data_IF_605746502693
#
_entry.id   IF_605746502693
#
_cell.length_a   1.000
_cell.length_b   1.000
_cell.length_c   1.000
_cell.angle_alpha   90.00
_cell.angle_beta   90.00
_cell.angle_gamma   90.00
#
_symmetry.space_group_name_H-M   'P 1'
#
loop_
_entity.id
_entity.type
_entity.pdbx_description
1 polymer ?
#
# COMPACT_ATOMS: atom_id res chain seq x y z
N UNK A 1 -7.05 -68.89 -11.86
CA UNK A 1 -6.38 -68.09 -10.80
C UNK A 1 -7.07 -66.68 -10.75
N UNK A 2 -7.25 -66.27 -9.23
CA UNK A 2 -8.09 -65.62 -8.42
C UNK A 2 -9.65 -64.78 -9.34
N UNK A 3 -10.53 -64.95 -8.26
CA UNK A 3 -11.54 -64.29 -8.14
C UNK A 3 -11.25 -63.65 -7.03
N UNK A 4 -11.73 -62.25 -6.99
CA UNK A 4 -12.00 -61.43 -5.67
C UNK A 4 -13.17 -60.40 -5.46
N UNK A 5 -14.16 -60.98 -4.61
CA UNK A 5 -15.09 -60.59 -3.98
C UNK A 5 -15.44 -59.35 -3.74
N UNK A 6 -16.55 -58.73 -4.00
CA UNK A 6 -17.13 -56.93 -3.96
C UNK A 6 -18.10 -57.33 -3.05
N UNK A 7 -17.99 -57.82 -1.87
CA UNK A 7 -18.97 -57.37 -0.46
C UNK A 7 -20.29 -56.04 -0.64
N UNK A 8 -21.27 -56.42 -0.64
CA UNK A 8 -22.27 -55.85 -0.02
C UNK A 8 -22.34 -55.82 1.19
N UNK A 9 -22.51 -54.56 1.69
CA UNK A 9 -22.30 -54.18 3.41
C UNK A 9 -23.54 -53.20 3.52
N UNK A 10 -24.62 -53.58 3.38
CA UNK A 10 -25.77 -52.43 3.77
C UNK A 10 -25.75 -51.93 5.08
N UNK A 11 -25.43 -50.58 5.67
CA UNK A 11 -25.89 -50.21 6.68
C UNK A 11 -27.08 -49.16 6.45
N UNK A 12 -28.02 -49.42 7.15
CA UNK A 12 -29.38 -48.30 7.19
C UNK A 12 -28.84 -47.13 7.77
N UNK A 13 -29.60 -45.92 7.88
CA UNK A 13 -29.64 -44.70 8.97
C UNK A 13 -28.53 -43.99 9.77
N UNK A 14 -28.69 -43.28 9.08
CA UNK A 14 -28.17 -41.82 9.95
C UNK A 14 -28.45 -40.35 9.36
N UNK A 15 -29.09 -39.92 9.75
CA UNK A 15 -29.77 -38.50 9.60
C UNK A 15 -28.59 -37.46 8.78
N UNK A 16 -30.00 -36.49 8.16
CA UNK A 16 -29.40 -35.50 7.34
C UNK A 16 -28.96 -34.54 8.14
N UNK A 17 -26.99 -34.48 8.07
CA UNK A 17 -26.70 -32.80 8.87
C UNK A 17 -27.04 -32.55 7.27
N UNK A 18 -27.65 -30.73 7.91
CA UNK A 18 -27.63 -29.92 6.88
C UNK A 18 -26.44 -29.35 6.61
N UNK A 19 -26.57 -29.19 5.18
CA UNK A 19 -25.50 -28.15 4.44
C UNK A 19 -24.80 -26.98 5.05
N UNK A 20 -23.85 -27.18 5.58
CA UNK A 20 -23.32 -26.12 6.45
C UNK A 20 -23.04 -25.09 4.91
N UNK A 21 -23.44 -24.11 5.12
CA UNK A 21 -23.52 -23.39 4.18
C UNK A 21 -21.86 -22.51 5.13
N UNK A 22 -20.99 -22.63 3.69
CA UNK A 22 -19.84 -22.04 4.35
C UNK A 22 -19.99 -20.65 4.28
N UNK A 23 -19.60 -20.36 5.76
CA UNK A 23 -19.67 -19.03 6.03
C UNK A 23 -19.16 -17.94 5.35
N UNK A 24 -19.20 -17.23 4.27
CA UNK A 24 -18.91 -15.81 3.55
C UNK A 24 -17.66 -15.43 4.14
N UNK A 25 -16.36 -15.53 3.43
CA UNK A 25 -15.23 -15.36 4.09
C UNK A 25 -15.23 -13.85 4.33
N UNK A 26 -15.21 -13.44 5.42
CA UNK A 26 -15.04 -11.85 6.26
C UNK A 26 -14.24 -10.69 4.59
N UNK A 27 -15.05 -9.83 4.55
CA UNK A 27 -14.36 -8.80 3.55
C UNK A 27 -13.08 -7.93 4.41
N UNK A 28 -13.17 -7.72 5.14
CA UNK A 28 -12.13 -7.13 6.12
C UNK A 28 -11.49 -8.17 7.21
N UNK A 29 -10.16 -8.46 7.31
CA UNK A 29 -9.44 -9.07 8.42
C UNK A 29 -8.46 -8.23 9.19
N UNK A 30 -8.66 -8.85 10.24
CA UNK A 30 -7.87 -7.67 11.47
C UNK A 30 -6.36 -8.58 11.55
N UNK A 31 -5.35 -8.23 11.34
CA UNK A 31 -3.82 -8.77 11.19
C UNK A 31 -3.63 -9.01 12.45
N UNK A 32 -4.43 -8.73 13.46
CA UNK A 32 -3.69 -8.80 14.86
C UNK A 32 -2.84 -8.25 15.66
N UNK A 33 -1.50 -8.52 16.54
CA UNK A 33 -1.03 -7.60 16.84
C UNK A 33 0.25 -9.03 17.67
N UNK A 34 1.40 -8.47 18.04
CA UNK A 34 2.89 -9.31 18.34
C UNK A 34 2.81 -9.69 19.80
N UNK A 35 1.16 -9.71 20.12
CA UNK A 35 0.64 -9.68 22.05
C UNK A 35 0.75 -8.90 22.54
N UNK A 36 0.93 -7.40 21.79
CA UNK A 36 0.29 -6.32 22.25
C UNK A 36 -0.98 -5.63 22.54
N UNK A 37 -1.19 -4.54 22.46
CA UNK A 37 -2.83 -3.96 22.28
C UNK A 37 -3.13 -2.94 21.29
N UNK A 38 -1.85 -3.36 19.99
CA UNK A 38 -1.94 -2.41 18.91
C UNK A 38 -1.10 -2.88 17.87
N UNK A 39 -1.90 -2.63 16.77
CA UNK A 39 -1.41 -2.74 15.36
C UNK A 39 -1.58 -1.46 14.25
N UNK A 40 -0.39 -1.58 13.37
CA UNK A 40 -0.57 -0.55 11.68
C UNK A 40 -0.26 -0.96 11.00
N UNK A 41 -0.84 -1.35 9.66
CA UNK A 41 -0.59 -1.53 8.69
C UNK A 41 0.40 -0.14 7.50
N UNK A 42 1.39 -0.38 7.03
CA UNK A 42 1.84 0.36 6.56
C UNK A 42 2.09 0.24 4.87
N UNK A 43 2.60 -1.21 4.56
CA UNK A 43 2.87 -1.05 3.15
C UNK A 43 1.96 -2.85 2.89
N UNK A 44 2.05 -3.03 1.76
CA UNK A 44 0.93 -3.96 1.06
C UNK A 44 1.61 -4.65 -0.28
N UNK A 45 1.78 -5.78 -0.39
CA UNK A 45 2.27 -6.38 -2.11
C UNK A 45 1.69 -7.03 -2.45
N UNK A 46 1.62 -7.18 -4.35
CA UNK A 46 0.37 -8.31 -4.89
C UNK A 46 0.05 -9.56 -4.41
N UNK A 47 0.78 -9.83 -3.57
CA UNK A 47 0.29 -10.81 -3.16
C UNK A 47 -0.52 -10.96 -1.72
N UNK A 48 -0.92 -10.04 -0.88
CA UNK A 48 -1.64 -9.52 0.36
C UNK A 48 -0.77 -9.83 1.39
N UNK A 49 1.16 -10.01 0.93
CA UNK A 49 1.34 -9.35 2.21
C UNK A 49 1.30 -8.39 2.71
N UNK A 50 1.28 -8.06 3.83
CA UNK A 50 1.19 -6.52 4.46
C UNK A 50 2.51 -6.88 5.76
N UNK A 51 3.37 -5.20 5.79
CA UNK A 51 4.20 -4.73 6.84
C UNK A 51 4.10 -3.89 7.60
N UNK A 52 4.24 -3.51 8.77
CA UNK A 52 3.87 -2.89 9.83
C UNK A 52 4.47 -2.65 10.65
N UNK A 53 3.84 -1.79 11.75
CA UNK A 53 4.12 -2.19 13.38
C UNK A 53 3.25 -2.33 14.52
N UNK A 54 3.74 -3.39 15.24
CA UNK A 54 3.03 -3.98 16.61
C UNK A 54 3.93 -3.84 17.92
N UNK A 55 2.82 -3.30 18.89
CA UNK A 55 3.55 -3.72 19.96
C UNK A 55 3.66 -5.41 20.61
N UNK A 56 4.83 -5.47 21.56
CA UNK A 56 4.87 -6.83 22.01
C UNK A 56 4.10 -7.11 23.06
N UNK A 57 3.86 -8.47 23.32
CA UNK A 57 3.81 -8.62 24.79
C UNK A 57 5.11 -8.53 25.85
N UNK A 58 4.52 -8.18 27.35
CA UNK A 58 5.51 -8.07 28.63
C UNK A 58 6.73 -9.40 28.47
N UNK A 59 7.58 -9.56 28.92
CA UNK A 59 8.63 -8.65 29.70
C UNK A 59 9.44 -7.21 28.95
N UNK A 60 8.90 -6.96 27.56
CA UNK A 60 9.05 -6.37 26.71
C UNK A 60 8.48 -4.70 26.92
N UNK A 61 9.06 -3.54 27.65
CA UNK A 61 8.36 -2.83 27.35
C UNK A 61 7.17 -2.51 26.59
N UNK A 62 5.59 -2.29 27.08
CA UNK A 62 4.56 -2.22 26.55
C UNK A 62 4.42 -1.56 25.18
N UNK A 63 5.51 -0.69 25.12
CA UNK A 63 5.26 1.09 24.23
C UNK A 63 6.43 0.31 23.39
N UNK A 64 7.36 -0.88 23.14
CA UNK A 64 8.42 -0.94 22.08
C UNK A 64 7.45 -1.05 20.78
N UNK A 65 7.46 -1.00 19.78
CA UNK A 65 6.97 -1.23 18.65
C UNK A 65 8.48 -2.37 17.51
N UNK A 66 7.35 -3.03 16.87
CA UNK A 66 8.19 -4.13 16.23
C UNK A 66 7.79 -4.38 15.00
N UNK A 67 8.44 -4.39 14.08
CA UNK A 67 7.93 -4.61 12.66
C UNK A 67 7.93 -5.67 12.52
N UNK A 68 6.52 -5.87 11.74
CA UNK A 68 5.92 -7.16 11.30
C UNK A 68 6.04 -7.66 10.04
N UNK A 69 6.04 -8.54 9.85
CA UNK A 69 5.18 -8.99 8.26
C UNK A 69 4.09 -10.30 8.31
N UNK A 70 3.06 -9.76 8.03
CA UNK A 70 1.92 -10.79 8.25
C UNK A 70 1.83 -11.20 6.42
N UNK A 71 1.84 -12.64 6.41
CA UNK A 71 1.45 -13.48 5.33
C UNK A 71 0.54 -14.12 5.73
N UNK A 72 -0.63 -13.88 4.58
CA UNK A 72 -2.26 -14.50 4.06
C UNK A 72 -2.04 -16.38 3.73
N UNK A 73 -2.78 -16.80 4.59
CA UNK A 73 -2.84 -18.21 4.18
C UNK A 73 -4.21 -18.52 3.70
N UNK A 74 -4.67 -19.15 2.67
CA UNK A 74 -5.98 -19.59 1.95
C UNK A 74 -6.69 -20.58 3.01
N UNK A 75 -6.20 -21.10 4.42
CA UNK A 75 -7.19 -22.30 5.00
C UNK A 75 -6.96 -21.83 6.42
N UNK A 76 -6.86 -21.56 7.21
CA UNK A 76 -6.78 -20.92 8.16
C UNK A 76 -4.57 -21.09 8.82
N UNK A 77 -3.91 -20.04 8.65
CA UNK A 77 -2.70 -20.05 8.48
C UNK A 77 -1.93 -19.21 8.31
N UNK A 78 -2.52 -18.06 8.62
CA UNK A 78 -1.82 -16.76 8.15
C UNK A 78 -1.15 -16.38 9.59
N UNK A 79 0.60 -15.82 8.90
CA UNK A 79 1.09 -15.50 10.42
C UNK A 79 1.33 -14.22 10.25
N UNK A 80 1.71 -13.91 11.89
CA UNK A 80 1.89 -12.36 12.01
C UNK A 80 3.84 -12.85 12.51
N UNK A 81 4.58 -12.35 11.87
CA UNK A 81 5.87 -12.76 11.97
C UNK A 81 6.82 -11.39 12.25
N UNK A 82 7.61 -11.28 13.57
CA UNK A 82 8.43 -10.17 14.30
C UNK A 82 9.26 -10.26 13.32
N UNK A 83 10.41 -9.29 13.01
CA UNK A 83 11.01 -9.00 11.86
C UNK A 83 12.03 -9.00 12.54
N UNK A 84 12.50 -8.88 14.09
CA UNK A 84 13.02 -8.37 14.84
C UNK A 84 13.87 -7.04 15.06
N UNK A 85 15.05 -6.69 15.26
CA UNK A 85 16.02 -5.55 15.42
C UNK A 85 17.10 -5.44 14.57
N UNK A 86 17.08 -4.37 13.70
CA UNK A 86 19.09 -4.05 13.42
C UNK A 86 19.83 -3.78 14.79
N UNK A 87 20.94 -4.59 14.78
CA UNK A 87 21.56 -5.34 15.85
C UNK A 87 21.92 -3.84 16.91
N UNK A 88 20.95 -3.92 17.95
CA UNK A 88 21.24 -2.99 18.70
C UNK A 88 20.28 -1.85 19.08
N UNK A 89 19.60 -1.93 17.92
CA UNK A 89 18.10 -1.37 17.91
C UNK A 89 16.58 -2.31 19.13
N UNK A 90 16.05 -0.45 19.20
CA UNK A 90 15.05 -0.97 20.32
C UNK A 90 13.38 -0.76 19.63
N UNK A 91 13.38 -0.26 18.78
CA UNK A 91 12.05 -0.18 17.86
C UNK A 91 12.44 -0.58 16.32
N UNK A 92 11.65 -1.01 16.25
CA UNK A 92 11.45 -1.43 14.34
C UNK A 92 10.47 -1.00 13.97
N UNK A 93 9.93 -0.14 12.93
CA UNK A 93 8.86 0.08 11.75
C UNK A 93 9.52 -0.49 10.37
N UNK A 94 8.11 -1.35 9.88
CA UNK A 94 8.70 -1.99 8.14
C UNK A 94 7.59 -0.82 7.23
N UNK A 95 7.43 0.19 7.09
CA UNK A 95 7.48 0.97 6.38
C UNK A 95 6.44 0.36 4.55
N UNK A 96 7.56 -0.71 4.04
CA UNK A 96 7.30 -0.71 2.56
C UNK A 96 7.22 -2.67 2.73
N UNK A 97 7.25 -2.91 1.35
CA UNK A 97 7.04 -4.28 1.05
C UNK A 97 6.82 -4.33 -0.40
N UNK A 98 8.24 -4.51 -1.45
CA UNK A 98 7.81 -4.72 -2.98
C UNK A 98 7.36 -6.46 -2.94
N UNK A 99 7.10 -7.07 -4.30
CA UNK A 99 6.63 -8.38 -4.79
C UNK A 99 7.60 -9.20 -4.25
N UNK A 100 9.09 -9.10 -4.60
CA UNK A 100 9.67 -9.98 -3.88
C UNK A 100 9.97 -10.01 -2.56
N UNK A 101 9.35 -9.78 -1.88
CA UNK A 101 9.18 -9.33 -0.12
C UNK A 101 10.21 -9.29 0.35
N UNK A 102 10.68 -8.01 -0.36
CA UNK A 102 12.01 -7.41 0.28
C UNK A 102 11.17 -6.06 1.16
N UNK A 103 11.60 -6.23 2.28
CA UNK A 103 10.94 -5.19 3.52
C UNK A 103 11.73 -4.26 3.63
N UNK A 104 11.44 -2.63 3.81
CA UNK A 104 12.52 -1.76 3.91
C UNK A 104 11.18 -0.85 5.28
N UNK A 105 12.00 -0.16 5.86
CA UNK A 105 11.67 0.14 7.34
C UNK A 105 12.97 1.53 8.08
N UNK A 106 12.97 1.19 9.30
CA UNK A 106 13.87 1.91 9.99
C UNK A 106 14.12 1.23 11.63
N UNK A 107 14.93 1.05 12.12
CA UNK A 107 15.38 0.89 13.11
C UNK A 107 15.73 2.20 14.10
N UNK A 108 15.49 1.90 15.22
CA UNK A 108 15.87 3.34 16.69
C UNK A 108 16.72 2.95 17.45
N UNK A 109 17.71 3.22 17.78
CA UNK A 109 18.63 3.06 18.66
C UNK A 109 18.31 3.76 20.26
N UNK A 110 18.94 3.22 21.11
CA UNK A 110 19.30 3.82 22.19
C UNK A 110 19.52 5.18 22.41
N UNK A 111 20.24 5.95 21.61
CA UNK A 111 20.54 7.34 21.92
C UNK A 111 19.49 8.20 20.77
N UNK A 112 18.46 7.32 20.12
CA UNK A 112 17.64 7.82 19.19
C UNK A 112 17.98 8.40 18.33
N UNK A 113 18.91 8.10 17.41
CA UNK A 113 18.71 7.63 16.37
C UNK A 113 18.24 6.46 15.59
N UNK A 114 18.46 6.76 14.51
CA UNK A 114 17.36 5.93 13.57
C UNK A 114 18.11 5.00 12.15
N UNK A 115 18.03 3.92 11.86
CA UNK A 115 18.88 3.26 10.61
C UNK A 115 18.10 2.66 9.66
N UNK A 116 17.88 3.38 8.62
CA UNK A 116 17.05 3.01 7.74
C UNK A 116 17.90 1.26 7.49
N UNK A 117 16.66 0.18 7.21
CA UNK A 117 16.96 -1.28 6.95
C UNK A 117 16.13 -1.69 5.67
N UNK A 118 17.19 -2.58 5.11
CA UNK A 118 16.87 -3.66 4.29
C UNK A 118 16.49 -4.74 4.59
N UNK A 119 15.40 -5.78 4.21
CA UNK A 119 14.97 -6.57 5.46
C UNK A 119 14.97 -8.14 4.09
N UNK A 120 15.57 -8.88 4.08
CA UNK A 120 15.25 -9.75 3.12
C UNK A 120 15.44 -11.46 3.76
N UNK A 121 14.48 -12.50 3.17
CA UNK A 121 14.36 -13.96 3.75
C UNK A 121 13.06 -13.72 4.18
N UNK A 122 12.98 -14.95 5.41
CA UNK A 122 11.54 -15.10 5.71
C UNK A 122 11.74 -15.25 7.32
N UNK A 123 11.32 -14.34 7.94
CA UNK A 123 11.20 -13.92 9.83
C UNK A 123 11.87 -15.54 9.98
N UNK A 124 12.03 -15.47 10.94
CA UNK A 124 12.24 -16.81 11.65
C UNK A 124 13.14 -17.93 11.34
N UNK A 125 13.21 -17.68 10.04
CA UNK A 125 14.12 -19.32 9.54
C UNK A 125 15.89 -18.37 8.35
N UNK A 126 15.67 -17.51 7.66
CA UNK A 126 16.65 -17.12 6.92
C UNK A 126 16.69 -15.58 6.95
N UNK A 127 16.21 -15.24 7.67
CA UNK A 127 15.32 -13.64 6.90
C UNK A 127 16.65 -12.47 8.23
N UNK A 128 16.83 -12.15 7.22
CA UNK A 128 17.90 -11.39 7.55
C UNK A 128 17.89 -9.28 7.25
N UNK A 129 18.02 -8.73 8.85
CA UNK A 129 18.07 -7.13 8.01
C UNK A 129 19.60 -6.44 7.92
N UNK A 130 19.89 -5.60 7.00
CA UNK A 130 20.96 -5.06 6.36
C UNK A 130 20.44 -3.78 7.05
N UNK A 131 21.89 -2.74 7.64
CA UNK A 131 21.73 -1.59 7.61
C UNK A 131 22.11 -0.82 6.54
N UNK A 132 21.25 0.26 5.88
CA UNK A 132 21.07 0.97 4.46
C UNK A 132 22.46 1.90 4.62
N UNK A 133 22.66 2.09 5.90
CA UNK A 133 24.20 3.24 6.53
C UNK A 133 22.77 4.90 6.25
N UNK A 134 23.51 5.49 6.16
CA UNK A 134 23.31 7.67 6.08
C UNK A 134 24.47 7.93 4.96
N UNK A 135 23.63 9.46 4.52
CA UNK A 135 24.47 10.22 3.64
C UNK A 135 25.32 11.09 4.38
N UNK A 136 25.98 9.91 5.48
CA UNK A 136 27.32 11.51 6.02
C UNK A 136 26.91 11.72 7.65
N UNK A 137 25.77 11.77 7.34
CA UNK A 137 25.24 12.02 9.59
C UNK A 137 24.53 11.05 10.07
N UNK A 138 23.76 11.42 10.92
CA UNK A 138 23.50 10.24 12.30
C UNK A 138 22.48 9.40 12.11
N UNK A 139 21.28 9.55 11.44
CA UNK A 139 20.35 8.90 11.22
C UNK A 139 19.67 8.94 9.79
N UNK A 140 19.15 7.64 9.60
CA UNK A 140 18.20 7.87 7.98
C UNK A 140 17.28 6.88 8.20
N UNK A 141 16.14 6.88 7.58
CA UNK A 141 15.17 5.95 7.02
C UNK A 141 14.33 5.78 5.82
N UNK A 142 14.32 4.60 5.38
CA UNK A 142 13.91 4.44 4.30
C UNK A 142 12.30 4.07 4.41
N UNK A 143 11.36 4.65 3.46
CA UNK A 143 10.13 4.58 3.35
C UNK A 143 9.63 3.78 2.12
N UNK A 144 9.71 4.03 1.33
CA UNK A 144 9.65 2.89 0.20
C UNK A 144 10.85 2.09 -0.90
N UNK A 145 9.93 1.03 -1.48
CA UNK A 145 11.10 0.52 -2.21
C UNK A 145 10.22 -0.42 -3.59
N UNK A 146 11.01 -0.09 -4.69
CA UNK A 146 10.46 -0.51 -6.08
C UNK A 146 10.69 -2.36 -6.51
N UNK A 147 9.95 -2.95 -6.95
CA UNK A 147 10.36 -4.17 -7.59
C UNK A 147 12.34 -4.57 -7.91
N UNK A 148 12.63 -3.67 -8.40
CA UNK A 148 14.03 -3.51 -8.68
C UNK A 148 14.97 -3.74 -7.08
N UNK A 149 14.68 -3.83 -5.86
CA UNK A 149 15.20 -3.26 -4.78
C UNK A 149 16.05 -2.18 -4.59
N UNK A 150 15.59 -0.69 -5.53
CA UNK A 150 15.95 0.34 -5.33
C UNK A 150 15.15 0.94 -4.30
N UNK A 151 15.68 1.69 -3.00
CA UNK A 151 15.40 2.25 -1.85
C UNK A 151 15.37 3.45 -2.02
N UNK A 152 14.27 4.19 -1.48
CA UNK A 152 14.18 5.86 -1.17
C UNK A 152 13.91 5.97 0.26
N UNK A 153 14.18 7.24 0.62
CA UNK A 153 13.69 7.77 1.92
C UNK A 153 14.35 9.17 2.38
N UNK A 154 14.81 9.68 3.66
CA UNK A 154 15.80 10.23 4.08
C UNK A 154 16.64 9.99 4.73
N UNK A 155 17.88 10.67 4.53
CA UNK A 155 19.21 11.01 5.46
C UNK A 155 19.69 11.71 5.99
N UNK A 156 20.46 12.21 7.27
CA UNK A 156 21.10 12.83 7.60
C UNK A 156 22.71 13.10 6.62
N UNK A 157 22.95 13.71 6.05
CA UNK A 157 24.23 14.21 5.58
C UNK A 157 25.21 15.13 5.92
N UNK A 158 25.15 15.35 7.25
CA UNK A 158 26.34 15.50 7.83
C UNK A 158 26.19 15.25 9.78
N UNK A 159 27.56 15.38 10.50
CA UNK A 159 27.21 14.82 11.76
C UNK A 159 27.03 16.14 12.85
N UNK A 160 27.32 17.45 11.40
CA UNK A 160 26.67 18.68 12.78
C UNK A 160 26.27 19.62 12.31
N UNK A 161 24.74 19.04 12.11
CA UNK A 161 23.26 19.75 11.57
C UNK A 161 22.43 18.46 11.82
N UNK A 162 21.29 19.14 11.68
CA UNK A 162 20.01 17.77 11.88
C UNK A 162 19.13 17.69 9.93
N UNK A 163 20.20 18.22 9.47
CA UNK A 163 19.39 18.34 7.75
C UNK A 163 19.73 17.04 7.58
N UNK A 164 18.75 16.44 6.55
CA UNK A 164 18.28 15.33 5.60
C UNK A 164 18.06 15.76 4.26
N UNK A 165 18.68 14.47 3.67
CA UNK A 165 18.27 14.65 2.08
C UNK A 165 17.13 13.45 1.73
N UNK A 166 16.34 13.17 0.72
CA UNK A 166 15.79 12.45 0.37
C UNK A 166 16.95 11.56 -0.51
N UNK A 167 16.99 10.53 -0.34
CA UNK A 167 17.62 9.32 -1.24
C UNK A 167 16.90 8.23 -2.49
N UNK A 168 18.39 7.78 -3.01
CA UNK A 168 17.39 6.92 -3.97
C UNK A 168 18.84 5.54 -3.92
N UNK A 169 19.10 4.33 -3.54
CA UNK A 169 20.09 3.79 -3.80
C UNK A 169 20.08 2.51 -5.15
N UNK A 170 21.10 2.28 -5.22
CA UNK A 170 21.62 1.31 -6.53
C UNK A 170 20.38 -0.16 -5.85
N UNK A 171 19.30 -0.81 -6.52
CA UNK A 171 19.33 -2.03 -6.90
C UNK A 171 20.10 -2.93 -5.18
N UNK A 172 19.27 -3.59 -4.34
CA UNK A 172 19.51 -4.08 -3.04
C UNK A 172 21.12 -3.75 -2.70
N UNK A 173 21.51 -2.85 -2.67
CA UNK A 173 22.67 -1.70 -2.35
C UNK A 173 22.53 -0.80 -0.80
N UNK A 174 23.48 -0.60 0.31
CA UNK A 174 23.49 0.29 0.95
C UNK A 174 23.44 1.59 -0.01
N UNK A 175 22.77 2.83 0.76
CA UNK A 175 23.57 3.94 0.80
C UNK A 175 24.91 4.52 0.61
N UNK A 176 24.91 4.89 -0.28
CA UNK A 176 26.55 5.26 -1.01
C UNK A 176 26.18 6.90 -0.90
N UNK A 177 26.40 7.84 -0.52
CA UNK A 177 26.82 8.92 -0.07
C UNK A 177 27.28 9.60 -1.30
N UNK A 178 28.10 9.38 -2.27
CA UNK A 178 28.78 9.66 -3.36
C UNK A 178 27.58 9.90 -4.64
N UNK A 179 26.41 9.06 -4.18
CA UNK A 179 25.48 8.76 -5.64
C UNK A 179 24.22 9.15 -5.31
N UNK A 180 23.77 8.89 -4.26
CA UNK A 180 22.22 8.45 -3.59
C UNK A 180 21.74 9.69 -3.27
N UNK A 181 22.21 10.60 -2.55
CA UNK A 181 21.77 12.19 -2.44
C UNK A 181 20.53 12.60 -3.42
N UNK A 182 19.88 12.85 -3.32
CA UNK A 182 18.59 13.84 -4.58
C UNK A 182 18.77 15.24 -4.46
N UNK A 183 18.95 15.67 -3.40
CA UNK A 183 19.36 17.41 -3.04
C UNK A 183 17.86 17.52 -2.89
N UNK A 184 17.98 19.03 -3.00
CA UNK A 184 16.60 19.54 -2.45
C UNK A 184 15.69 20.65 -3.72
N UNK A 185 14.93 21.14 -3.73
CA UNK A 185 14.41 22.06 -4.54
C UNK A 185 15.10 23.41 -4.25
N UNK A 186 16.41 23.77 -3.24
CA UNK A 186 16.91 24.84 -2.72
C UNK A 186 16.43 25.26 -1.32
N UNK A 187 16.36 24.53 -0.79
CA UNK A 187 15.82 24.63 0.79
C UNK A 187 17.05 23.40 1.43
N UNK A 188 17.24 23.88 2.84
CA UNK A 188 17.95 22.58 3.49
C UNK A 188 17.57 21.08 3.46
N UNK A 189 17.02 20.46 3.57
CA UNK A 189 16.00 19.44 3.65
C UNK A 189 14.91 19.07 2.54
N UNK A 190 15.28 17.75 2.25
CA UNK A 190 13.52 16.89 1.18
C UNK A 190 13.82 15.42 2.01
N UNK A 191 12.47 14.95 1.37
CA UNK A 191 12.66 13.34 1.86
C UNK A 191 11.69 12.78 0.81
N UNK A 192 11.91 11.53 0.52
CA UNK A 192 11.42 10.72 -0.06
C UNK A 192 10.38 9.64 0.20
N UNK A 193 9.07 9.78 -0.24
CA UNK A 193 8.29 8.91 0.32
C UNK A 193 7.63 7.60 -1.26
N UNK A 194 7.91 7.97 -1.76
CA UNK A 194 7.36 7.13 -3.14
C UNK A 194 8.48 6.65 -3.93
N UNK A 195 8.54 5.46 -4.36
CA UNK A 195 9.43 4.75 -6.05
C UNK A 195 8.21 4.26 -6.68
N UNK A 196 8.64 4.16 -8.51
CA UNK A 196 8.00 3.23 -9.24
C UNK A 196 9.18 2.55 -9.78
N UNK A 197 8.94 1.66 -10.73
CA UNK A 197 9.23 0.86 -11.27
C UNK A 197 10.73 1.31 -12.17
N UNK A 198 10.74 2.88 -12.66
CA UNK A 198 11.28 3.37 -13.51
C UNK A 198 12.40 3.79 -12.81
N UNK A 199 12.18 3.62 -11.40
CA UNK A 199 13.01 4.28 -10.18
C UNK A 199 12.66 6.43 -10.14
N UNK A 200 12.05 6.64 -10.68
CA UNK A 200 11.32 8.22 -10.14
C UNK A 200 10.81 7.51 -8.69
N UNK A 201 11.31 8.85 -7.91
CA UNK A 201 11.11 9.17 -7.00
C UNK A 201 10.12 10.67 -6.61
N UNK A 202 9.40 10.64 -5.64
CA UNK A 202 8.31 11.42 -5.25
C UNK A 202 8.73 11.81 -3.93
N UNK A 203 8.14 13.17 -3.29
CA UNK A 203 8.43 13.55 -2.07
C UNK A 203 8.01 14.41 -1.69
N UNK A 204 8.34 15.52 -0.68
CA UNK A 204 8.53 16.68 -0.19
C UNK A 204 10.16 17.13 -0.47
N UNK A 205 10.54 18.69 -0.21
CA UNK A 205 11.71 19.14 -0.15
C UNK A 205 11.17 20.82 0.32
N UNK A 206 12.08 21.19 0.27
CA UNK A 206 12.12 22.95 0.96
C UNK A 206 12.50 23.39 -0.15
N UNK A 207 11.70 24.22 -0.33
CA UNK A 207 12.18 25.41 -1.52
C UNK A 207 12.93 26.65 -1.08
N UNK A 208 13.63 27.25 -2.14
CA UNK A 208 14.37 28.63 -1.77
C UNK A 208 13.12 29.63 -1.66
N UNK A 209 13.39 30.84 -0.31
CA UNK A 209 12.96 31.84 -0.13
C UNK A 209 11.73 31.41 0.54
N UNK A 210 11.40 29.94 0.62
CA UNK A 210 10.57 29.30 1.97
C UNK A 210 10.61 29.92 3.08
N UNK A 211 9.42 29.46 4.19
CA UNK A 211 10.21 29.27 5.29
C UNK A 211 10.51 28.20 5.68
N UNK A 212 11.22 27.70 7.06
CA UNK A 212 11.90 26.15 7.21
C UNK A 212 10.79 25.54 7.68
N UNK A 213 9.72 25.98 7.18
CA UNK A 213 8.61 24.58 7.22
C UNK A 213 7.65 24.85 5.32
N UNK A 214 7.93 26.01 5.01
CA UNK A 214 7.81 25.32 3.60
C UNK A 214 8.43 24.15 3.15
N UNK A 215 7.40 23.22 2.25
CA UNK A 215 7.97 22.07 1.45
C UNK A 215 6.89 21.98 0.52
N UNK A 216 7.19 21.84 -0.88
CA UNK A 216 6.66 21.52 -1.66
C UNK A 216 6.66 19.40 -2.27
N UNK A 217 5.46 19.39 -2.91
CA UNK A 217 6.02 18.27 -3.18
C UNK A 217 6.79 18.38 -4.84
N UNK A 218 7.94 17.17 -4.75
CA UNK A 218 8.46 17.04 -5.85
C UNK A 218 8.42 15.75 -6.73
N UNK A 219 8.88 15.77 -7.81
CA UNK A 219 9.20 14.60 -8.77
C UNK A 219 10.71 14.78 -9.23
N UNK A 220 11.44 13.52 -8.47
CA UNK A 220 12.70 13.18 -9.00
C UNK A 220 13.10 12.09 -10.34
N UNK A 221 13.76 12.76 -11.51
CA UNK A 221 13.91 11.31 -12.76
C UNK A 221 15.35 11.68 -12.59
N UNK A 222 15.86 10.93 -13.32
CA UNK A 222 16.95 10.73 -13.82
C UNK A 222 17.37 11.40 -15.02
N UNK A 223 18.35 12.65 -15.27
CA UNK A 223 18.75 13.38 -16.03
C UNK A 223 18.65 12.63 -17.15
N UNK A 224 18.30 13.46 -18.67
CA UNK A 224 18.99 13.25 -19.85
C UNK A 224 20.39 12.96 -19.31
N UNK A 225 21.51 12.11 -20.54
CA UNK A 225 22.84 12.28 -20.73
C UNK A 225 23.43 13.73 -20.55
N UNK A 226 24.38 14.22 -19.98
CA UNK A 226 24.66 15.87 -19.91
C UNK A 226 23.65 16.77 -18.95
N UNK A 227 23.17 16.47 -18.53
CA UNK A 227 22.23 17.36 -17.21
C UNK A 227 22.48 16.33 -15.86
N UNK A 228 22.52 17.69 -14.83
CA UNK A 228 22.32 17.12 -13.45
C UNK A 228 20.76 17.24 -13.48
N UNK A 229 21.09 15.53 -12.21
CA UNK A 229 19.52 15.35 -11.72
C UNK A 229 18.57 16.27 -11.55
N UNK A 230 18.04 16.47 -11.37
CA UNK A 230 16.82 17.73 -10.56
C UNK A 230 15.52 17.43 -10.16
N UNK A 231 15.21 17.34 -8.95
CA UNK A 231 14.25 17.63 -8.47
C UNK A 231 13.46 19.04 -9.28
N UNK A 232 12.07 18.44 -9.65
CA UNK A 232 10.94 19.02 -10.43
C UNK A 232 9.89 19.38 -8.98
N UNK A 233 9.87 20.66 -9.29
CA UNK A 233 8.57 21.18 -8.20
C UNK A 233 7.46 21.12 -8.83
N UNK A 234 6.35 19.95 -8.04
CA UNK A 234 5.11 20.33 -8.20
C UNK A 234 3.93 21.20 -8.32
N UNK A 235 4.41 22.23 -7.27
CA UNK A 235 3.52 23.35 -6.70
C UNK A 235 2.56 22.44 -5.89
N UNK A 236 1.94 23.57 -5.86
CA UNK A 236 0.55 23.23 -4.78
C UNK A 236 -0.82 23.54 -5.18
N UNK A 237 -1.93 23.07 -4.66
CA UNK A 237 -3.66 23.45 -4.57
C UNK A 237 -3.87 25.08 -4.49
N UNK A 238 -2.37 26.11 -5.02
CA UNK A 238 -2.33 27.45 -4.41
C UNK A 238 -2.57 27.64 -3.08
N UNK A 239 -2.17 26.70 -1.99
CA UNK A 239 -1.70 27.19 -0.99
C UNK A 239 -0.07 26.94 -0.98
N UNK A 240 0.43 27.31 0.31
CA UNK A 240 2.05 27.49 0.71
C UNK A 240 2.94 26.02 0.89
N UNK A 241 2.02 24.73 0.54
CA UNK A 241 2.98 23.56 1.21
C UNK A 241 2.51 22.36 0.03
N UNK A 242 3.01 21.40 0.03
CA UNK A 242 2.52 19.87 -0.54
C UNK A 242 3.45 18.83 -0.39
N UNK A 243 3.15 17.99 -0.21
CA UNK A 243 3.55 16.51 0.11
C UNK A 243 3.18 15.35 -1.46
N UNK A 244 4.33 14.67 -2.23
CA UNK A 244 3.95 13.49 -2.56
C UNK A 244 4.08 12.68 -1.97
N UNK A 245 2.88 11.56 -1.66
CA UNK A 245 3.18 10.34 -0.73
C UNK A 245 3.74 9.11 -1.85
N UNK A 246 3.06 9.36 -2.82
CA UNK A 246 3.15 7.62 -4.20
C UNK A 246 2.93 8.43 -5.33
N UNK A 247 3.68 7.16 -5.93
CA UNK A 247 3.80 7.27 -7.47
C UNK A 247 3.37 6.15 -7.94
N UNK A 248 2.49 5.61 -9.19
CA UNK A 248 2.17 4.54 -10.07
C UNK A 248 3.48 4.16 -11.10
N UNK A 249 3.26 3.58 -11.89
CA UNK A 249 4.51 2.95 -12.86
C UNK A 249 3.76 4.07 -14.46
N UNK A 250 2.92 4.38 -14.26
CA UNK A 250 2.49 5.44 -15.38
C UNK A 250 3.15 6.79 -14.97
N UNK A 251 3.36 7.17 -13.37
CA UNK A 251 3.88 8.18 -13.18
C UNK A 251 2.90 9.35 -12.63
N UNK A 252 1.65 8.70 -12.41
CA UNK A 252 0.59 9.77 -11.75
C UNK A 252 1.07 9.65 -10.00
N UNK A 253 0.79 10.70 -9.71
CA UNK A 253 1.49 10.99 -8.22
C UNK A 253 0.16 11.30 -7.28
N UNK A 254 0.29 10.78 -5.98
CA UNK A 254 -0.96 10.82 -5.46
C UNK A 254 -0.33 11.50 -4.05
N UNK A 255 -0.84 12.58 -3.79
CA UNK A 255 -0.32 12.83 -2.31
C UNK A 255 -1.74 13.63 -1.42
N UNK A 256 -0.60 15.18 -0.96
CA UNK A 256 -1.66 16.07 0.04
C UNK A 256 -1.41 17.97 0.01
N UNK A 257 -2.18 18.42 -0.56
CA UNK A 257 -1.31 20.07 -0.92
C UNK A 257 -2.43 20.64 0.03
N UNK A 258 -1.94 21.50 0.85
CA UNK A 258 -2.70 23.09 1.20
C UNK A 258 -3.64 23.99 -0.55
N UNK A 259 -4.63 24.20 0.27
CA UNK A 259 -5.34 24.73 -0.53
C UNK A 259 -5.57 26.74 -0.73
N UNK A 260 -5.94 27.35 -1.65
CA UNK A 260 -6.22 28.26 -1.53
C UNK A 260 -6.78 29.33 -0.32
N UNK A 261 -6.03 30.00 0.57
CA UNK A 261 -6.88 30.77 1.46
C UNK A 261 -6.60 30.04 2.81
N UNK A 262 -6.08 28.79 2.93
CA UNK A 262 -6.55 27.52 4.00
C UNK A 262 -5.29 26.76 4.35
N UNK A 263 -5.11 26.60 5.50
CA UNK A 263 -3.73 25.63 5.98
C UNK A 263 -4.00 24.07 6.01
N UNK A 264 -5.34 23.98 5.23
CA UNK A 264 -5.99 22.54 5.56
C UNK A 264 -5.60 21.72 4.06
N UNK A 265 -5.32 20.37 4.43
CA UNK A 265 -4.66 19.68 3.09
C UNK A 265 -5.32 19.31 2.69
N UNK A 266 -5.64 19.01 1.09
CA UNK A 266 -6.55 17.77 0.01
C UNK A 266 -5.86 17.47 -0.26
N UNK A 267 -6.20 15.91 -0.79
CA UNK A 267 -5.58 14.48 -1.27
C UNK A 267 -5.61 15.35 -2.98
N UNK A 268 -4.89 14.89 -3.95
CA UNK A 268 -4.34 15.12 -5.06
C UNK A 268 -3.97 14.03 -5.93
N UNK A 269 -4.62 14.14 -7.07
CA UNK A 269 -4.08 13.33 -7.89
C UNK A 269 -3.23 14.27 -8.92
N UNK A 270 -1.44 14.39 -9.14
CA UNK A 270 -0.77 14.98 -10.05
C UNK A 270 -1.09 13.81 -11.52
N UNK A 271 -1.20 14.37 -12.27
CA UNK A 271 -1.42 13.96 -13.42
C UNK A 271 -1.06 14.91 -14.86
N UNK A 272 0.19 14.10 -15.66
CA UNK A 272 1.03 14.75 -16.65
C UNK A 272 2.11 14.70 -16.50
N UNK A 273 2.81 15.64 -17.49
CA UNK A 273 4.71 16.20 -17.25
C UNK A 273 4.38 17.13 -16.60
N UNK A 274 5.11 17.07 -15.20
CA UNK A 274 5.92 18.18 -14.93
C UNK A 274 6.30 19.38 -15.74
N UNK A 275 5.84 20.68 -16.00
CA UNK A 275 6.17 21.46 -17.02
C UNK A 275 5.66 21.50 -18.29
N UNK A 276 5.24 20.63 -19.08
CA UNK A 276 4.91 20.21 -19.57
C UNK A 276 3.26 20.01 -19.94
N UNK A 277 2.28 20.64 -19.12
CA UNK A 277 0.85 20.31 -19.14
C UNK A 277 0.32 19.50 -17.84
N UNK A 278 1.46 19.25 -17.18
CA UNK A 278 1.42 18.11 -15.67
C UNK A 278 0.62 19.12 -15.13
N UNK A 279 -0.37 18.95 -14.00
CA UNK A 279 -0.97 19.68 -13.36
C UNK A 279 -1.63 18.28 -11.91
N UNK A 280 -1.77 19.71 -10.87
CA UNK A 280 -2.62 18.94 -9.60
C UNK A 280 -4.16 18.95 -9.44
N UNK A 281 -4.35 17.64 -9.61
CA UNK A 281 -6.18 17.85 -9.20
C UNK A 281 -6.72 17.45 -7.90
N UNK A 282 -7.20 18.60 -7.24
CA UNK A 282 -8.07 18.38 -6.29
C UNK A 282 -8.89 17.38 -6.18
N UNK A 283 -9.23 16.10 -4.85
CA UNK A 283 -9.87 14.82 -4.95
C UNK A 283 -11.03 15.61 -3.65
N UNK A 284 -11.05 16.54 -2.99
CA UNK A 284 -11.75 17.15 -2.17
C UNK A 284 -11.61 16.20 -0.99
N UNK A 285 -12.50 16.10 -0.16
CA UNK A 285 -13.15 15.83 1.06
C UNK A 285 -14.34 14.66 1.45
N UNK A 286 -14.40 13.78 2.34
CA UNK A 286 -15.62 13.39 2.66
C UNK A 286 -16.37 14.34 3.54
N UNK A 287 -15.91 15.56 3.26
CA UNK A 287 -17.21 16.68 3.82
C UNK A 287 -16.56 17.64 4.60
N UNK A 288 -15.36 17.08 5.15
CA UNK A 288 -14.91 17.57 6.22
C UNK A 288 -13.41 18.98 6.07
N UNK A 289 -12.83 19.26 6.37
CA UNK A 289 -12.09 19.69 6.46
C UNK A 289 -10.63 19.63 5.63
N UNK A 290 -9.87 18.84 5.90
CA UNK A 290 -8.52 17.83 4.93
C UNK A 290 -8.46 16.82 4.81
N UNK A 291 -7.78 15.51 3.44
CA UNK A 291 -8.07 14.73 3.30
C UNK A 291 -6.63 14.16 2.77
N UNK A 292 -5.72 13.33 2.73
CA UNK A 292 -4.29 12.75 2.28
C UNK A 292 -4.58 11.49 1.35
N UNK A 293 -4.01 11.61 0.17
CA UNK A 293 -3.36 10.37 -0.31
C UNK A 293 -2.83 9.53 -0.03
N UNK A 294 -2.14 8.43 -0.05
CA UNK A 294 -0.94 7.51 0.73
C UNK A 294 -0.85 7.05 -0.32
N UNK A 295 -1.40 6.40 -0.87
CA UNK A 295 -1.19 4.93 -1.93
C UNK A 295 -1.90 5.20 -3.05
N UNK A 296 -1.27 4.82 -4.31
CA UNK A 296 -2.11 4.57 -5.64
C UNK A 296 -2.26 3.24 -6.75
N UNK A 297 -2.84 2.58 -6.74
CA UNK A 297 -2.24 1.41 -8.28
C UNK A 297 -1.82 1.76 -9.48
N UNK A 298 -2.21 0.55 -10.00
CA UNK A 298 -1.64 0.90 -11.88
C UNK A 298 -2.78 1.35 -12.02
N UNK A 299 -4.23 1.49 -11.96
CA UNK A 299 -5.39 1.62 -12.42
C UNK A 299 -5.36 3.33 -12.67
N UNK A 300 -5.20 3.65 -11.63
CA UNK A 300 -4.86 5.07 -10.78
C UNK A 300 -6.60 5.15 -9.50
N UNK A 301 -6.15 4.23 -8.59
CA UNK A 301 -7.15 3.97 -7.81
C UNK A 301 -6.14 4.39 -6.18
N UNK A 302 -7.06 5.57 -5.94
CA UNK A 302 -6.11 6.10 -4.56
C UNK A 302 -6.59 5.61 -3.41
N UNK A 303 -5.74 5.56 -1.81
CA UNK A 303 -6.54 5.69 -0.83
C UNK A 303 -5.46 6.31 -0.26
N UNK A 304 -6.27 6.07 1.09
CA UNK A 304 -5.90 7.34 2.17
C UNK A 304 -6.97 7.73 2.96
N UNK A 305 -6.84 8.98 3.94
CA UNK A 305 -7.49 9.28 5.44
C UNK A 305 -8.66 10.82 4.51
N UNK A 306 -9.32 11.23 5.53
CA UNK A 306 -10.37 12.27 4.81
C UNK A 306 -11.27 12.32 6.21
N UNK A 307 -11.11 13.64 6.42
CA UNK A 307 -12.15 14.18 7.40
C UNK A 307 -13.29 14.10 6.91
N UNK A 308 -14.33 13.55 7.44
CA UNK A 308 -15.78 13.38 7.43
C UNK A 308 -16.62 14.90 7.84
N UNK A 309 -17.63 15.33 7.47
CA UNK A 309 -18.71 16.07 7.75
C UNK A 309 -18.65 16.69 8.98
N UNK A 310 -18.22 18.17 9.10
CA UNK A 310 -17.94 18.81 10.14
C UNK A 310 -16.44 18.33 11.01
N UNK A 311 -15.63 18.08 10.62
CA UNK A 311 -14.11 17.08 10.93
C UNK A 311 -14.72 16.29 12.31
N UNK A 312 -15.31 15.63 12.41
CA UNK A 312 -16.00 14.98 13.05
C UNK A 312 -15.36 13.78 13.68
N UNK A 313 -14.82 12.73 12.40
CA UNK A 313 -14.08 12.32 12.31
C UNK A 313 -13.15 11.85 11.01
N UNK A 314 -11.97 11.01 11.13
CA UNK A 314 -11.48 10.81 10.09
C UNK A 314 -11.74 9.74 9.59
N UNK A 315 -11.53 9.06 8.58
CA UNK A 315 -12.44 7.80 7.99
C UNK A 315 -11.66 7.23 6.85
N UNK A 316 -10.67 6.31 6.66
CA UNK A 316 -10.63 5.60 5.53
C UNK A 316 -11.12 6.21 4.01
N UNK A 317 -10.47 6.38 3.08
CA UNK A 317 -11.35 6.24 1.78
C UNK A 317 -10.29 5.82 0.81
N UNK A 318 -11.32 5.36 -0.46
CA UNK A 318 -11.11 4.84 -1.59
C UNK A 318 -11.53 5.71 -3.17
N UNK A 319 -10.25 6.52 -3.70
CA UNK A 319 -11.05 7.56 -4.86
C UNK A 319 -10.88 6.63 -6.01
N UNK A 320 -11.76 6.42 -6.56
CA UNK A 320 -12.08 5.75 -8.32
C UNK A 320 -12.15 6.63 -8.93
N UNK A 321 -12.29 6.55 -10.21
CA UNK A 321 -12.32 7.21 -11.51
C UNK A 321 -11.46 8.73 -11.91
N UNK A 322 -11.77 9.61 -12.93
CA UNK A 322 -10.96 10.43 -13.27
C UNK A 322 -11.56 12.03 -12.18
N UNK A 323 -10.37 12.35 -11.78
CA UNK A 323 -11.01 14.16 -11.12
C UNK A 323 -11.42 14.89 -12.36
N UNK A 324 -12.80 15.53 -11.64
CA UNK A 324 -13.80 16.24 -12.28
C UNK A 324 -14.29 15.92 -13.91
N UNK A 325 -14.57 14.61 -13.68
CA UNK A 325 -15.07 13.72 -15.26
C UNK A 325 -16.36 12.71 -14.59
N UNK A 326 -15.66 11.64 -13.88
CA UNK A 326 -16.52 10.86 -12.88
C UNK A 326 -15.80 10.23 -11.38
N UNK A 327 -14.79 11.00 -11.23
CA UNK A 327 -13.74 10.70 -9.81
C UNK A 327 -14.91 10.98 -8.54
N UNK A 328 -14.67 10.06 -7.66
CA UNK A 328 -15.40 9.35 -6.43
C UNK A 328 -14.75 8.77 -5.10
N UNK A 329 -14.43 10.75 -4.19
CA UNK A 329 -14.01 9.68 -2.94
C UNK A 329 -15.07 8.56 -2.37
N UNK A 330 -14.75 7.49 -1.94
CA UNK A 330 -15.60 6.71 -1.34
C UNK A 330 -15.36 6.62 0.22
N UNK A 331 -16.11 6.87 0.88
CA UNK A 331 -16.02 6.64 2.48
C UNK A 331 -15.77 5.31 2.75
N UNK A 332 -14.88 4.56 3.00
CA UNK A 332 -15.03 2.67 3.00
C UNK A 332 -15.48 2.31 4.30
N UNK A 333 -15.69 3.09 5.61
CA UNK A 333 -16.49 3.20 6.69
C UNK A 333 -18.04 2.72 6.07
N UNK A 334 -18.37 3.91 5.85
CA UNK A 334 -19.54 3.76 5.26
C UNK A 334 -20.36 2.99 4.02
N UNK A 335 -19.03 2.18 3.26
CA UNK A 335 -19.40 1.30 2.36
C UNK A 335 -19.31 -0.08 3.11
N UNK A 336 -18.45 -0.32 4.30
CA UNK A 336 -18.53 -1.61 5.02
C UNK A 336 -19.64 -1.82 5.73
N UNK A 337 -20.02 -0.67 6.54
CA UNK A 337 -21.61 -0.33 7.18
C UNK A 337 -22.72 -0.82 6.49
N UNK A 338 -22.58 -0.29 5.41
CA UNK A 338 -23.73 -0.78 4.56
C UNK A 338 -24.05 -1.91 3.61
N UNK A 339 -22.80 -2.36 3.26
CA UNK A 339 -22.73 -3.49 3.00
C UNK A 339 -22.70 -4.82 3.52
N UNK A 340 -21.55 -4.90 4.42
CA UNK A 340 -20.70 -5.79 5.62
C UNK A 340 -21.53 -5.54 7.07
N UNK A 341 -22.53 -5.69 7.63
CA UNK A 341 -22.80 -4.87 8.79
C UNK A 341 -22.23 -5.44 9.48
N UNK A 342 -21.94 -6.55 9.52
CA UNK A 342 -21.52 -7.53 10.69
C UNK A 342 -20.05 -7.15 10.82
N UNK A 343 -19.30 -6.90 10.12
CA UNK A 343 -17.93 -6.76 9.98
C UNK A 343 -17.52 -5.07 10.19
N UNK A 344 -18.45 -4.23 9.56
CA UNK A 344 -18.79 -3.07 10.21
C UNK A 344 -18.62 -2.56 11.59
N UNK A 345 -19.69 -3.35 11.87
CA UNK A 345 -19.89 -2.87 13.06
C UNK A 345 -18.62 -2.90 14.27
N UNK A 346 -17.61 -3.93 14.07
CA UNK A 346 -16.27 -4.02 14.15
C UNK A 346 -15.15 -3.32 13.84
N UNK A 347 -15.85 -2.48 13.25
CA UNK A 347 -14.48 -1.64 12.65
C UNK A 347 -15.28 -0.36 12.77
N UNK A 348 -13.59 0.70 12.73
CA UNK A 348 -13.54 2.48 12.41
C UNK A 348 -12.01 2.91 11.88
N UNK A 349 -12.51 2.57 10.60
CA UNK A 349 -11.05 2.55 9.44
C UNK A 349 -10.95 3.78 9.27
N UNK A 350 -9.81 4.59 10.14
CA UNK A 350 -9.32 5.39 10.11
C UNK A 350 -8.50 6.07 8.82
N UNK A 351 -7.53 4.79 8.49
CA UNK A 351 -6.46 5.03 7.43
C UNK A 351 -6.30 3.93 6.30
N UNK A 352 -6.39 3.94 5.19
CA UNK A 352 -5.80 3.16 4.26
C UNK A 352 -4.60 3.41 4.04
N UNK A 353 -3.48 3.05 3.77
CA UNK A 353 -1.92 3.14 3.72
C UNK A 353 -1.54 2.40 2.56
N UNK A 354 -1.89 1.14 2.21
CA UNK A 354 -1.75 0.40 0.88
C UNK A 354 -2.86 -0.01 -0.07
N UNK A 355 -2.92 -0.33 -1.10
CA UNK A 355 -3.66 -0.79 -2.23
C UNK A 355 -2.84 -1.38 -3.50
N UNK A 356 -3.51 -2.30 -3.76
CA UNK A 356 -2.58 -3.65 -4.72
C UNK A 356 -3.91 -3.26 -5.78
N UNK A 357 -3.13 -3.61 -6.81
CA UNK A 357 -4.24 -3.39 -8.23
C UNK A 357 -5.11 -4.38 -8.06
N UNK A 358 -5.04 -5.38 -7.36
CA UNK A 358 -6.53 -6.17 -6.73
C UNK A 358 -7.31 -5.80 -5.99
N UNK A 359 -7.29 -4.49 -5.75
CA UNK A 359 -8.10 -4.17 -4.50
C UNK A 359 -8.09 -4.75 -3.00
N UNK A 360 -7.18 -5.29 -3.01
CA UNK A 360 -6.62 -5.76 -1.81
C UNK A 360 -6.03 -4.37 -1.24
N UNK A 361 -6.67 -3.95 0.30
CA UNK A 361 -6.26 -2.88 0.79
C UNK A 361 -5.69 -2.69 2.46
N UNK A 362 -4.57 -1.98 2.45
CA UNK A 362 -4.11 -2.33 3.95
C UNK A 362 -4.05 -0.99 4.81
N UNK A 363 -4.08 -1.13 6.23
CA UNK A 363 -4.11 0.27 6.72
C UNK A 363 -4.47 0.64 8.34
N UNK A 364 -5.22 1.30 8.93
CA UNK A 364 -5.61 1.03 10.89
C UNK A 364 -6.76 1.60 10.93
N UNK A 365 -7.42 1.13 11.79
CA UNK A 365 -8.49 1.40 12.34
C UNK A 365 -9.03 1.15 13.87
N UNK A 366 -9.72 1.64 14.41
CA UNK A 366 -9.87 0.62 15.76
C UNK A 366 -10.73 -0.57 15.96
N UNK A 367 -10.95 -0.88 16.01
CA UNK A 367 -11.10 -2.28 16.37
C UNK A 367 -12.03 -2.89 17.64
N UNK A 368 -13.11 -3.30 18.16
CA UNK A 368 -13.90 -3.72 18.85
C UNK A 368 -13.56 -5.23 18.90
N UNK A 369 -12.72 -5.62 19.83
CA UNK A 369 -12.40 -7.13 19.90
C UNK A 369 -13.54 -7.87 20.93
N UNK A 370 -14.78 -7.25 21.83
CA UNK A 370 -15.54 -7.73 22.06
C UNK A 370 -15.31 -7.41 23.81
N UNK A 371 -16.14 -7.29 24.80
CA UNK A 371 -16.02 -7.92 25.63
C UNK A 371 -15.28 -8.26 26.84
N UNK A 372 -14.61 -9.73 26.38
CA UNK A 372 -13.37 -10.03 26.55
C UNK A 372 -11.96 -10.17 25.33
N UNK A 373 -12.33 -9.52 24.61
CA UNK A 373 -10.78 -9.07 24.16
C UNK A 373 -10.20 -8.09 24.27
N UNK A 374 -8.93 -7.41 23.37
CA UNK A 374 -8.73 -6.25 24.02
C UNK A 374 -8.82 -5.42 23.59
N UNK A 375 -8.79 -4.44 24.50
CA UNK A 375 -9.24 -3.31 24.61
C UNK A 375 -9.31 -2.03 23.00
N UNK A 376 -10.49 -1.83 23.05
CA UNK A 376 -10.73 -1.18 21.73
C UNK A 376 -9.70 -0.43 21.55
N UNK A 377 -9.10 -0.50 20.17
CA UNK A 377 -7.80 0.39 19.78
C UNK A 377 -7.38 0.29 18.75
N UNK A 378 -6.45 0.60 18.24
CA UNK A 378 -6.00 0.31 16.55
C UNK A 378 -5.43 -1.06 15.75
N UNK A 379 -6.01 -1.51 15.12
CA UNK A 379 -5.33 -2.59 14.29
C UNK A 379 -5.44 -2.46 13.35
N UNK A 380 -3.83 -2.74 12.49
CA UNK A 380 -3.85 -3.17 11.23
C UNK A 380 -5.05 -4.25 10.57
N UNK A 381 -5.34 -3.17 9.19
CA UNK A 381 -6.64 -4.77 8.59
C UNK A 381 -5.61 -4.88 7.37
N UNK A 382 -6.31 -6.16 6.59
CA UNK A 382 -6.79 -5.97 5.23
C UNK A 382 -7.81 -6.06 4.71
N UNK A 383 -8.34 -5.26 4.04
CA UNK A 383 -9.76 -5.05 3.41
C UNK A 383 -9.78 -5.21 1.84
N UNK A 384 -10.91 -5.88 1.76
CA UNK A 384 -10.92 -6.83 -0.03
C UNK A 384 -12.03 -5.74 -0.76
N UNK A 385 -11.62 -4.53 -1.44
CA UNK A 385 -12.13 -3.53 -1.75
C UNK A 385 -12.42 -4.09 -3.48
N UNK A 386 -12.28 -5.13 -3.92
CA UNK A 386 -12.23 -5.72 -5.49
C UNK A 386 -13.61 -5.42 -6.28
N UNK A 387 -14.72 -5.75 -5.29
CA UNK A 387 -16.00 -5.15 -5.67
C UNK A 387 -16.55 -3.68 -5.88
N UNK A 388 -15.52 -2.59 -5.02
CA UNK A 388 -16.10 -1.33 -5.54
C UNK A 388 -14.94 -0.74 -6.94
N UNK A 389 -14.00 -1.52 -6.94
CA UNK A 389 -13.11 -0.82 -7.91
C UNK A 389 -13.35 -1.70 -9.30
N UNK A 390 -14.41 -3.03 -9.31
CA UNK A 390 -14.82 -3.32 -10.70
C UNK A 390 -13.90 -4.53 -10.70
N UNK A 391 -14.70 -5.63 -11.50
CA UNK A 391 -14.30 -7.24 -10.92
C UNK A 391 -13.46 -6.95 -12.25
N UNK A 392 -12.13 -8.05 -11.54
CA UNK A 392 -10.83 -8.19 -12.39
C UNK A 392 -11.16 -10.09 -13.09
N UNK A 393 -10.95 -10.37 -14.19
CA UNK A 393 -10.83 -11.47 -15.02
C UNK A 393 -9.87 -12.02 -15.08
N UNK A 394 -9.78 -13.33 -14.09
CA UNK A 394 -8.74 -13.86 -13.67
C UNK A 394 -8.65 -15.36 -14.52
N UNK A 395 -7.06 -15.10 -15.09
CA UNK A 395 -7.55 -16.65 -15.77
C UNK A 395 -6.32 -17.56 -15.44
N UNK A 396 -6.65 -18.75 -15.59
CA UNK A 396 -5.69 -19.66 -14.64
C UNK A 396 -4.22 -19.78 -15.25
N UNK A 397 -3.65 -20.47 -15.36
CA UNK A 397 -2.37 -20.63 -15.97
C UNK A 397 -2.28 -20.98 -17.56
N UNK A 398 -3.53 -21.98 -17.67
CA UNK A 398 -3.50 -22.68 -18.90
C UNK A 398 -4.96 -21.23 -19.68
N UNK A 399 -4.84 -20.50 -19.14
CA UNK A 399 -6.24 -19.76 -19.85
C UNK A 399 -7.21 -20.29 -19.88
N UNK A 400 -7.69 -20.96 -19.30
CA UNK A 400 -9.23 -21.43 -19.45
C UNK A 400 -9.99 -20.24 -18.52
N UNK A 401 -11.30 -19.90 -18.79
CA UNK A 401 -12.19 -18.74 -18.49
C UNK A 401 -13.48 -20.17 -17.87
N UNK A 402 -13.62 -21.08 -18.61
CA UNK A 402 -15.10 -21.76 -17.92
C UNK A 402 -15.31 -22.09 -16.44
N UNK A 403 -14.41 -21.84 -15.93
CA UNK A 403 -14.47 -22.19 -14.06
C UNK A 403 -14.64 -21.36 -13.42
N UNK A 404 -15.89 -21.16 -12.72
CA UNK A 404 -16.39 -20.09 -11.90
C UNK A 404 -15.46 -19.95 -10.64
N UNK A 405 -15.07 -20.67 -10.30
CA UNK A 405 -14.04 -20.30 -9.32
C UNK A 405 -12.90 -19.36 -9.19
N UNK A 406 -12.58 -19.59 -10.65
CA UNK A 406 -11.21 -18.45 -11.57
C UNK A 406 -12.05 -16.58 -11.02
N UNK A 407 -13.33 -16.58 -10.63
CA UNK A 407 -13.75 -15.39 -10.76
C UNK A 407 -14.35 -14.84 -9.69
N UNK A 408 -14.31 -13.67 -9.10
CA UNK A 408 -14.43 -13.10 -7.54
C UNK A 408 -15.45 -11.70 -8.36
N UNK A 409 -17.03 -11.87 -7.55
CA UNK A 409 -17.59 -10.49 -8.29
C UNK A 409 -18.93 -10.71 -9.88
N UNK A 410 -19.07 -11.68 -10.13
CA UNK A 410 -20.20 -12.21 -11.32
C UNK A 410 -19.15 -12.23 -12.32
N UNK A 411 -20.44 -11.98 -13.79
CA UNK A 411 -19.79 -12.01 -15.48
C UNK A 411 -20.44 -10.87 -15.55
N UNK A 412 -19.51 -9.98 -15.83
CA UNK A 412 -19.50 -8.65 -17.10
C UNK A 412 -20.44 -9.08 -18.41
N UNK A 413 -21.22 -9.42 -18.14
CA UNK A 413 -22.09 -9.54 -19.67
C UNK A 413 -23.31 -8.39 -19.69
N UNK A 414 -22.86 -7.34 -19.62
CA UNK A 414 -23.76 -5.94 -19.59
C UNK A 414 -23.35 -4.45 -20.83
N UNK A 415 -23.74 -4.06 -21.72
CA UNK A 415 -23.24 -3.28 -22.60
C UNK A 415 -22.66 -2.05 -21.86
N UNK A 416 -21.26 -1.28 -21.92
CA UNK A 416 -20.40 -0.60 -20.72
C UNK A 416 -19.49 -1.15 -19.39
N UNK A 417 -19.91 -2.26 -19.57
CA UNK A 417 -19.03 -3.24 -18.45
C UNK A 417 -17.95 -2.73 -18.72
N UNK A 418 -16.66 -2.91 -17.93
CA UNK A 418 -15.44 -2.96 -17.90
C UNK A 418 -14.61 -4.23 -17.66
N UNK A 419 -13.94 -5.15 -18.43
CA UNK A 419 -13.50 -6.16 -18.64
C UNK A 419 -11.90 -5.93 -18.08
N UNK A 420 -11.17 -6.21 -17.15
CA UNK A 420 -9.55 -5.95 -16.93
C UNK A 420 -9.14 -7.72 -16.68
N UNK A 421 -8.53 -7.68 -17.67
CA UNK A 421 -7.03 -9.03 -17.72
C UNK A 421 -5.92 -8.75 -16.56
N UNK A 422 -5.82 -9.65 -15.93
CA UNK A 422 -4.76 -9.26 -15.07
C UNK A 422 -3.82 -10.20 -15.65
N UNK A 423 -2.61 -9.98 -14.65
CA UNK A 423 -1.01 -10.33 -14.93
C UNK A 423 -0.58 -11.36 -15.38
N UNK A 424 -1.40 -12.37 -14.90
CA UNK A 424 -1.18 -14.13 -14.58
C UNK A 424 -0.68 -14.85 -15.98
N UNK A 425 -1.46 -13.99 -17.02
CA UNK A 425 -0.91 -14.73 -18.40
C UNK A 425 0.61 -13.55 -18.60
N UNK A 426 1.37 -15.18 -18.25
CA UNK A 426 2.83 -15.11 -18.55
C UNK A 426 3.45 -15.53 -19.69
N UNK A 427 2.62 -16.07 -21.18
CA UNK A 427 2.86 -16.12 -22.16
C UNK A 427 1.52 -16.17 -23.56
N UNK A 428 1.92 -15.76 -24.32
CA UNK A 428 0.52 -15.50 -25.38
C UNK A 428 -0.05 -16.68 -25.47
N UNK A 429 -1.51 -16.75 -25.16
CA UNK A 429 -2.46 -18.16 -25.37
C UNK A 429 -3.48 -17.67 -25.93
N UNK A 430 -4.01 -18.60 -26.36
CA UNK A 430 -5.32 -18.17 -26.84
C UNK A 430 -6.44 -18.69 -25.98
N UNK A 431 -7.65 -17.83 -25.74
CA UNK A 431 -8.87 -17.46 -24.63
C UNK A 431 -10.11 -17.21 -25.68
N UNK A 432 -11.24 -18.39 -24.60
CA UNK A 432 -11.76 -18.93 -25.50
C UNK A 432 -13.58 -18.49 -24.75
N UNK A 433 -14.20 -17.97 -24.92
CA UNK A 433 -15.36 -17.59 -24.62
C UNK A 433 -16.22 -18.72 -24.56
N UNK A 434 -16.76 -19.58 -23.30
CA UNK A 434 -17.65 -20.42 -23.63
C UNK A 434 -19.37 -20.01 -24.70
N UNK A 435 -19.01 -18.71 -24.48
CA UNK A 435 -20.43 -17.79 -25.00
C UNK A 435 -20.19 -16.76 -25.28
N UNK A 436 -20.74 -15.98 -26.69
CA UNK A 436 -20.84 -14.73 -26.91
C UNK A 436 -21.09 -13.67 -25.48
N UNK A 437 -20.01 -12.75 -25.21
CA UNK A 437 -20.55 -11.80 -24.29
C UNK A 437 -20.55 -10.18 -25.05
N UNK A 438 -21.31 -9.32 -24.01
CA UNK A 438 -20.89 -7.97 -24.69
C UNK A 438 -20.65 -7.39 -23.32
N UNK A 439 -19.34 -6.39 -23.36
CA UNK A 439 -18.64 -5.39 -22.46
C UNK A 439 -18.75 -4.65 -23.45
N UNK A 440 -18.33 -3.26 -22.57
CA UNK A 440 -17.74 -1.65 -22.77
C UNK A 440 -16.30 -1.86 -23.00
N UNK A 441 -15.68 -1.80 -22.75
CA UNK A 441 -14.33 -1.91 -22.27
C UNK A 441 -13.65 -3.36 -21.92
N UNK A 442 -12.85 -3.57 -22.77
CA UNK A 442 -11.38 -5.09 -22.31
C UNK A 442 -10.02 -4.53 -22.39
N UNK A 443 -9.62 -4.39 -21.24
CA UNK A 443 -8.38 -3.94 -20.94
C UNK A 443 -7.22 -5.17 -20.47
N UNK A 444 -6.02 -5.00 -20.85
CA UNK A 444 -4.95 -6.20 -20.61
C UNK A 444 -3.91 -5.63 -19.93
N UNK A 445 -3.57 -6.06 -18.86
CA UNK A 445 -2.68 -5.27 -18.10
C UNK A 445 -1.62 -6.27 -18.06
N UNK A 446 -1.00 -6.55 -19.14
CA UNK A 446 0.23 -6.85 -19.43
C UNK A 446 0.68 -6.81 -21.30
N UNK A 447 1.78 -6.66 -21.33
CA UNK A 447 2.55 -6.74 -22.79
C UNK A 447 2.51 -7.31 -23.89
N UNK A 448 1.60 -8.95 -23.19
CA UNK A 448 1.83 -9.87 -24.31
C UNK A 448 0.25 -9.72 -26.09
N UNK A 449 0.69 -10.43 -27.00
CA UNK A 449 -0.25 -10.46 -27.47
C UNK A 449 -1.86 -11.41 -27.44
N UNK A 450 -2.98 -10.51 -27.16
CA UNK A 450 -4.34 -11.19 -27.54
C UNK A 450 -4.96 -11.67 -28.58
N UNK A 451 -5.59 -12.67 -29.27
CA UNK A 451 -6.39 -12.63 -30.25
C UNK A 451 -7.57 -13.29 -29.92
#
# INVERSE_FOLDING_TARGET
MRRASFRILQCAGMALAGCACAADAAVISNLGTLGGSYSRGFGINAYGKVTGGSNAAPPAPSTRNRGFLYTPAPEGGATLADLGFLNGGLITFAFAINAPAQIVGSSVFGDGSQHAFLYTGTPGVDGAMVDLGTLGGRSSRATAINDAGQVTGNAGISLSNTFAHAFRTSPNMAINPATDDLGTLGGATSRGYGINASGQVVGDSQVTGGSNTTFHAFLFTDPPPGQRAGMVDLGTLGGTSSTANAINASGQIAGASQVTGSTAYHAFLYAGTPGGGGMMHDLATLGGSSSAAYAINTAGHLVGASDTTGDAAEHAFLYTGTPGVNGQMIDLDAWLDANYPADGANWILTEANGITDNGLITGSGTYNDGADGLPDGLRAYILNASVIIGSRWNVDSNGNWSNPANWTGGVPNAPGAVANFGSIITAPRTVTLDAPMTVGVVNFDNANSYT
#
